data_IF_785991710127
#
_entry.id   IF_785991710127
#
_cell.length_a   1.000
_cell.length_b   1.000
_cell.length_c   1.000
_cell.angle_alpha   90.00
_cell.angle_beta   90.00
_cell.angle_gamma   90.00
#
_symmetry.space_group_name_H-M   'P 1'
#
loop_
_entity.id
_entity.type
_entity.pdbx_description
1 polymer ?
#
# COMPACT_ATOMS: atom_id res chain seq x y z
N UNK A 1 -8.66 10.83 1.08
CA UNK A 1 -7.42 9.87 0.94
C UNK A 1 -8.28 8.33 0.31
N UNK A 2 -7.11 7.78 -0.62
CA UNK A 2 -7.34 6.87 -1.39
C UNK A 2 -7.32 6.01 0.07
N UNK A 3 -8.44 4.79 -0.47
CA UNK A 3 -8.35 3.60 0.77
C UNK A 3 -7.04 2.73 0.29
N UNK A 4 -5.68 2.55 0.93
CA UNK A 4 -4.28 1.98 0.66
C UNK A 4 -4.79 0.68 0.32
N UNK A 5 -4.68 0.33 -0.99
CA UNK A 5 -5.02 -1.61 -1.09
C UNK A 5 -3.57 -2.46 -0.71
N UNK A 6 -4.13 -3.35 -0.07
CA UNK A 6 -3.03 -4.62 0.80
C UNK A 6 -2.00 -4.68 -0.79
N UNK A 7 -0.62 -4.53 -0.26
CA UNK A 7 0.18 -5.47 -1.28
C UNK A 7 0.02 -6.76 -0.93
N UNK A 8 -1.11 -7.36 -1.27
CA UNK A 8 -1.40 -8.95 -0.95
C UNK A 8 -1.26 -9.40 -2.30
N UNK A 9 -1.83 -8.75 -3.62
CA UNK A 9 -1.60 -9.55 -4.86
C UNK A 9 -2.52 -8.12 -5.35
N UNK A 10 -2.67 -8.44 -6.79
CA UNK A 10 -3.46 -7.72 -7.63
C UNK A 10 -5.16 -6.93 -7.44
N UNK A 11 -5.47 -6.07 -7.66
CA UNK A 11 -6.48 -5.38 -7.32
C UNK A 11 -7.81 -5.96 -8.24
N UNK A 12 -8.55 -6.44 -7.88
CA UNK A 12 -10.39 -6.83 -8.01
C UNK A 12 -11.23 -5.83 -8.48
N UNK A 13 -12.45 -6.40 -9.21
CA UNK A 13 -13.24 -5.77 -9.05
C UNK A 13 -13.77 -4.63 -8.22
N UNK A 14 -13.78 -4.95 -7.16
CA UNK A 14 -14.25 -4.08 -5.41
C UNK A 14 -13.81 -3.05 -5.17
N UNK A 15 -12.42 -3.00 -6.21
CA UNK A 15 -11.04 -1.89 -5.97
C UNK A 15 -11.61 -0.61 -7.26
N UNK A 16 -11.57 -1.56 -8.07
CA UNK A 16 -12.12 -0.99 -8.95
C UNK A 16 -13.71 0.05 -9.13
N UNK A 17 -14.46 -0.54 -8.62
CA UNK A 17 -15.53 0.26 -8.19
C UNK A 17 -15.54 1.42 -7.38
N UNK A 18 -14.73 0.88 -6.18
CA UNK A 18 -14.64 2.14 -5.27
C UNK A 18 -13.76 3.45 -5.50
N UNK A 19 -12.63 2.94 -6.47
CA UNK A 19 -12.10 4.11 -6.90
C UNK A 19 -12.24 4.57 -8.23
N UNK A 20 -13.21 4.37 -9.25
CA UNK A 20 -13.92 4.76 -9.93
C UNK A 20 -15.30 5.96 -9.38
N UNK A 21 -15.76 5.58 -8.16
CA UNK A 21 -16.58 6.18 -7.31
C UNK A 21 -15.59 8.01 -6.99
N UNK A 22 -15.14 7.38 -6.26
CA UNK A 22 -13.79 8.15 -5.41
C UNK A 22 -13.22 9.29 -6.32
N UNK A 23 -12.87 8.58 -8.13
CA UNK A 23 -12.21 9.21 -8.74
C UNK A 23 -13.19 10.61 -10.03
N UNK A 24 -14.76 9.94 -9.71
CA UNK A 24 -15.50 10.78 -10.73
C UNK A 24 -15.99 11.82 -9.75
N UNK A 25 -15.84 12.20 -8.11
CA UNK A 25 -16.08 13.03 -7.20
C UNK A 25 -14.73 13.98 -6.99
N UNK A 26 -13.86 13.43 -7.37
CA UNK A 26 -12.84 14.16 -7.54
C UNK A 26 -12.46 14.82 -8.39
N UNK A 27 -12.48 14.52 -9.80
CA UNK A 27 -13.01 15.19 -11.05
C UNK A 27 -13.83 16.20 -11.63
N UNK A 28 -15.44 15.95 -10.40
CA UNK A 28 -16.38 16.89 -10.55
C UNK A 28 -15.91 17.96 -9.66
N UNK A 29 -15.24 17.86 -8.68
CA UNK A 29 -15.03 19.06 -7.65
C UNK A 29 -13.99 19.87 -8.59
N UNK A 30 -12.53 18.86 -8.88
CA UNK A 30 -11.95 19.59 -9.90
C UNK A 30 -12.07 20.65 -11.09
N UNK A 31 -13.23 19.95 -11.86
CA UNK A 31 -14.14 20.98 -12.93
C UNK A 31 -14.71 22.06 -12.31
N UNK A 32 -15.61 22.17 -11.09
CA UNK A 32 -15.54 23.25 -10.29
C UNK A 32 -14.69 24.56 -10.34
N UNK A 33 -13.49 24.46 -10.13
CA UNK A 33 -12.01 24.76 -9.95
C UNK A 33 -12.17 24.58 -8.41
N UNK A 34 -12.13 23.58 -8.38
CA UNK A 34 -11.92 23.43 -6.40
C UNK A 34 -10.15 23.09 -6.35
N UNK A 35 -9.78 23.48 -5.47
CA UNK A 35 -8.29 22.44 -5.04
C UNK A 35 -8.42 21.10 -4.50
N UNK A 36 -8.57 20.01 -5.11
CA UNK A 36 -8.64 18.65 -4.66
C UNK A 36 -7.70 17.79 -4.54
N UNK A 37 -6.90 17.80 -3.77
CA UNK A 37 -5.77 16.49 -3.50
C UNK A 37 -6.62 15.05 -3.25
N UNK A 38 -6.47 14.26 -3.84
CA UNK A 38 -6.81 12.37 -3.72
C UNK A 38 -5.05 12.23 -3.61
N UNK A 39 -4.98 11.80 -2.61
CA UNK A 39 -3.37 11.22 -1.78
C UNK A 39 -3.51 9.64 -2.08
N UNK A 40 -2.67 9.12 -2.93
CA UNK A 40 -2.69 7.81 -3.01
C UNK A 40 -1.95 6.88 -2.36
N UNK A 41 -2.12 5.52 -2.14
CA UNK A 41 -0.90 4.94 -1.13
C UNK A 41 -1.30 3.41 -0.86
N UNK A 42 -0.59 2.61 -0.59
CA UNK A 42 -0.62 1.10 -0.06
C UNK A 42 -0.53 0.56 0.43
N UNK A 43 -0.84 -0.61 1.28
CA UNK A 43 -1.24 -1.08 2.82
C UNK A 43 0.31 -1.90 2.62
N UNK A 44 1.10 -2.14 3.69
CA UNK A 44 1.85 -3.09 3.79
C UNK A 44 0.95 -4.64 4.73
N UNK A 45 0.07 -4.33 4.76
CA UNK A 45 -0.75 -5.72 5.02
C UNK A 45 -0.69 -6.47 6.48
N UNK A 46 0.76 -6.05 6.66
CA UNK A 46 1.46 -6.88 7.71
C UNK A 46 1.45 -8.65 7.76
N UNK A 47 0.85 -9.08 8.44
CA UNK A 47 0.93 -10.84 8.42
C UNK A 47 0.15 -11.31 7.11
N UNK A 48 -0.42 -10.88 6.59
CA UNK A 48 -1.26 -11.21 5.41
C UNK A 48 -0.18 -11.26 4.00
N UNK A 49 0.53 -9.83 3.92
CA UNK A 49 1.94 -9.72 2.99
C UNK A 49 2.60 -11.07 3.43
N UNK A 50 3.25 -11.24 4.97
CA UNK A 50 3.85 -12.30 4.95
C UNK A 50 3.41 -13.78 4.41
N UNK A 51 2.51 -14.18 4.76
CA UNK A 51 1.90 -15.62 4.17
C UNK A 51 1.90 -15.36 2.64
N UNK A 52 1.58 -15.12 2.12
CA UNK A 52 1.61 -14.65 0.55
C UNK A 52 3.11 -15.10 -0.07
N UNK A 53 3.89 -13.85 0.52
CA UNK A 53 5.64 -14.23 0.67
C UNK A 53 6.02 -15.90 0.80
N UNK A 54 5.31 -16.39 2.37
CA UNK A 54 5.83 -18.09 2.30
C UNK A 54 5.22 -18.60 1.61
N UNK A 55 4.57 -18.43 0.86
CA UNK A 55 3.37 -18.98 0.08
C UNK A 55 4.35 -19.63 -1.55
N UNK A 56 4.72 -18.33 -1.70
CA UNK A 56 5.81 -17.92 -2.60
C UNK A 56 6.88 -18.86 -2.57
N UNK A 57 8.05 -18.79 -1.61
CA UNK A 57 9.07 -19.49 -1.32
C UNK A 57 8.81 -20.39 -0.72
N UNK A 58 7.49 -21.05 -0.85
CA UNK A 58 7.25 -23.02 -0.46
C UNK A 58 7.66 -23.15 -1.83
N UNK A 59 7.14 -22.08 -2.67
CA UNK A 59 7.13 -23.12 -4.38
C UNK A 59 8.29 -23.51 -4.80
N UNK A 60 9.58 -22.47 -4.14
CA UNK A 60 11.02 -22.93 -4.20
C UNK A 60 11.57 -23.72 -3.31
N UNK A 61 10.98 -24.48 -2.40
CA UNK A 61 11.36 -25.08 -0.94
C UNK A 61 11.95 -24.40 -0.06
N UNK A 62 11.61 -23.35 -0.01
CA UNK A 62 12.38 -22.47 0.60
C UNK A 62 11.60 -21.92 1.99
N UNK A 63 11.91 -21.84 3.37
CA UNK A 63 10.95 -21.66 4.34
C UNK A 63 11.51 -20.36 4.73
N UNK A 64 10.85 -19.46 5.59
CA UNK A 64 11.06 -18.35 6.58
C UNK A 64 12.10 -18.52 7.44
N UNK A 65 11.58 -20.03 8.46
CA UNK A 65 13.05 -21.00 9.40
C UNK A 65 14.60 -20.95 8.67
N UNK A 66 14.09 -21.35 7.32
CA UNK A 66 15.34 -21.68 6.62
C UNK A 66 16.45 -20.64 6.52
N UNK A 67 15.74 -19.63 5.75
CA UNK A 67 16.17 -17.96 5.21
C UNK A 67 16.76 -17.74 6.29
N UNK A 68 16.06 -17.51 7.62
CA UNK A 68 16.61 -16.80 8.94
C UNK A 68 15.65 -15.20 8.67
N UNK A 69 16.08 -14.30 9.67
CA UNK A 69 14.95 -13.10 9.59
C UNK A 69 15.13 -12.04 8.50
N UNK A 70 16.38 -11.80 8.08
CA UNK A 70 16.96 -10.65 7.38
C UNK A 70 16.81 -11.22 6.31
N UNK A 71 17.51 -12.17 5.76
CA UNK A 71 16.79 -12.77 4.17
C UNK A 71 15.09 -12.97 4.00
N UNK A 72 14.26 -13.15 5.24
CA UNK A 72 12.94 -13.64 4.91
C UNK A 72 12.78 -11.76 4.63
N UNK A 73 13.09 -10.86 5.46
CA UNK A 73 12.60 -9.49 5.38
C UNK A 73 13.05 -8.82 4.09
N UNK A 74 13.92 -9.09 3.55
CA UNK A 74 14.71 -8.73 2.11
C UNK A 74 13.21 -8.91 0.92
N UNK A 75 13.04 -10.60 1.21
CA UNK A 75 11.91 -11.06 0.56
C UNK A 75 10.37 -10.66 0.38
N UNK A 76 9.92 -10.29 1.50
CA UNK A 76 9.05 -9.50 1.92
C UNK A 76 9.15 -7.56 1.23
N UNK A 77 10.19 -7.64 1.46
CA UNK A 77 10.62 -5.68 0.40
C UNK A 77 10.63 -6.09 -0.93
N UNK A 78 10.98 -7.30 -1.77
CA UNK A 78 10.92 -7.50 -2.91
C UNK A 78 9.40 -7.98 -3.82
N UNK A 79 8.77 -8.33 -2.77
CA UNK A 79 7.15 -8.46 -2.52
C UNK A 79 6.57 -7.52 -2.71
N UNK A 80 6.68 -6.72 -2.05
CA UNK A 80 6.08 -5.12 -1.94
C UNK A 80 6.41 -4.29 -3.27
N UNK A 81 7.58 -4.54 -3.78
CA UNK A 81 8.10 -3.48 -4.94
C UNK A 81 6.87 -4.13 -6.21
N UNK A 82 7.35 -5.29 -6.35
CA UNK A 82 6.41 -6.08 -7.29
C UNK A 82 5.11 -5.88 -7.11
N UNK A 83 4.31 -6.23 -6.30
CA UNK A 83 2.84 -6.16 -5.94
C UNK A 83 2.42 -4.66 -5.75
N UNK A 84 2.89 -3.60 -5.23
CA UNK A 84 2.53 -2.10 -4.92
C UNK A 84 3.16 -1.67 -6.63
N UNK A 85 4.18 -1.76 -7.24
CA UNK A 85 4.02 -1.51 -8.81
C UNK A 85 3.00 -1.92 -9.56
N UNK A 86 2.38 -2.96 -9.67
CA UNK A 86 1.40 -3.80 -10.16
C UNK A 86 0.25 -2.78 -9.95
N UNK A 87 -0.45 -2.70 -8.58
CA UNK A 87 -0.95 -2.13 -8.20
C UNK A 87 -1.48 -0.67 -8.87
N UNK A 88 -0.29 -0.10 -8.56
CA UNK A 88 -0.25 1.02 -9.35
C UNK A 88 -0.45 1.50 -10.72
N UNK A 89 -0.17 0.01 -11.04
CA UNK A 89 0.12 0.14 -13.00
C UNK A 89 -1.68 0.44 -13.32
N UNK A 90 -1.99 -1.09 -12.38
CA UNK A 90 -3.55 -0.99 -12.62
C UNK A 90 -4.30 0.38 -12.43
N UNK A 91 -4.06 0.95 -11.41
CA UNK A 91 -5.18 2.39 -11.12
C UNK A 91 -4.54 3.21 -11.91
N UNK A 92 -3.49 3.05 -12.98
CA UNK A 92 -3.19 4.24 -14.22
C UNK A 92 -4.02 3.72 -15.22
N UNK A 93 -3.81 2.15 -15.65
CA UNK A 93 -4.72 1.56 -16.52
C UNK A 93 -5.91 2.13 -16.73
N UNK A 94 -6.60 1.71 -15.21
CA UNK A 94 -8.44 2.48 -14.95
C UNK A 94 -8.54 3.85 -14.88
N UNK A 95 -7.52 4.46 -15.48
CA UNK A 95 -7.31 6.09 -15.53
C UNK A 95 -7.86 6.79 -13.97
N UNK A 96 -7.24 6.08 -12.95
CA UNK A 96 -7.56 7.12 -12.06
C UNK A 96 -6.84 8.24 -11.64
N UNK A 97 -6.68 9.05 -11.50
CA UNK A 97 -5.89 10.57 -11.37
C UNK A 97 -6.06 11.08 -9.84
N UNK A 98 -5.58 10.53 -8.80
CA UNK A 98 -4.42 10.45 -7.76
C UNK A 98 -3.45 11.26 -8.01
N UNK A 99 -3.03 12.63 -6.87
CA UNK A 99 -1.31 12.79 -6.99
C UNK A 99 -0.54 11.51 -6.86
N UNK A 100 0.07 11.42 -7.49
CA UNK A 100 1.17 10.33 -7.92
C UNK A 100 2.33 10.78 -7.37
N UNK A 101 2.69 11.67 -7.37
CA UNK A 101 4.05 12.57 -6.50
C UNK A 101 3.78 12.20 -5.15
N UNK A 102 2.49 12.19 -4.72
CA UNK A 102 2.28 12.03 -3.42
C UNK A 102 2.16 10.89 -2.83
N UNK A 103 1.82 9.68 -3.32
CA UNK A 103 2.41 8.49 -2.90
C UNK A 103 2.64 8.07 -1.99
N UNK A 104 2.24 6.70 -0.85
CA UNK A 104 2.26 6.56 -0.02
C UNK A 104 2.70 5.46 0.36
N UNK A 105 3.27 4.80 1.18
CA UNK A 105 3.38 3.46 1.46
C UNK A 105 3.45 3.31 3.16
N UNK A 106 2.33 2.31 4.05
CA UNK A 106 2.12 2.44 5.46
C UNK A 106 3.24 2.34 5.99
N UNK A 107 4.68 1.69 5.85
CA UNK A 107 5.73 1.43 6.17
C UNK A 107 6.73 2.11 6.21
N UNK A 108 6.41 2.74 4.77
CA UNK A 108 7.51 4.54 4.68
C UNK A 108 8.19 4.60 5.99
N UNK A 109 9.49 5.31 5.73
CA UNK A 109 9.89 6.02 6.56
C UNK A 109 9.43 6.94 7.78
N UNK A 110 8.49 7.96 6.53
CA UNK A 110 7.54 9.02 7.41
C UNK A 110 6.46 8.85 8.26
N UNK A 111 6.12 7.89 7.70
CA UNK A 111 4.91 6.91 8.94
C UNK A 111 5.59 6.52 9.67
N UNK A 112 6.58 5.64 9.41
CA UNK A 112 7.07 4.68 10.66
C UNK A 112 7.51 5.65 11.68
N UNK A 113 7.89 6.76 11.52
CA UNK A 113 8.65 8.12 12.69
C UNK A 113 7.19 8.33 13.23
N UNK A 114 5.96 8.34 12.30
CA UNK A 114 4.83 9.57 12.65
C UNK A 114 4.62 8.27 13.81
N UNK A 115 4.02 7.15 13.52
CA UNK A 115 3.80 6.05 14.49
C UNK A 115 4.61 5.81 15.87
N UNK A 116 5.73 5.69 15.33
CA UNK A 116 6.52 6.04 16.88
C UNK A 116 6.27 7.03 17.79
N UNK A 117 6.22 8.23 17.15
CA UNK A 117 6.17 9.34 17.85
C UNK A 117 4.69 9.49 18.77
N UNK A 118 3.91 9.05 17.47
CA UNK A 118 2.62 9.03 18.41
C UNK A 118 2.41 7.55 19.77
N UNK A 119 2.82 6.86 19.40
CA UNK A 119 3.25 5.60 20.47
C UNK A 119 3.88 6.25 22.02
N UNK A 120 5.01 7.12 21.49
CA UNK A 120 6.19 7.55 23.05
C UNK A 120 5.25 8.55 23.53
N UNK A 121 4.55 9.44 22.42
CA UNK A 121 3.68 11.04 23.01
C UNK A 121 2.22 9.97 23.95
N UNK A 122 1.45 9.00 23.49
CA UNK A 122 0.50 8.61 24.44
C UNK A 122 1.26 7.58 25.52
N UNK A 123 2.09 7.06 25.39
CA UNK A 123 3.13 6.13 26.36
C UNK A 123 3.14 7.50 28.15
N UNK A 124 3.63 8.80 27.49
CA UNK A 124 4.08 9.76 28.20
C UNK A 124 2.83 10.70 29.14
N UNK A 125 1.20 10.26 28.32
CA UNK A 125 0.79 11.31 28.60
C UNK A 125 -0.68 10.36 29.46
N UNK A 126 -0.04 9.32 29.73
CA UNK A 126 -0.88 8.07 30.83
C UNK A 126 0.00 7.92 31.74
#
# INVERSE_FOLDING_TARGET
>A
MMPPPNVTGSLHIGHALTFTIQDILIRFHRMQGLDVLWQPGTDHAGIATQMVVERELAKSNLTRHGLGREKFVEKVWEWKEKSGGEITNQLRALGASPDWEKERFTMDEGLSKAVISVFVKLYKED
#
